data_IF_844498294217
#
_entry.id   IF_844498294217
#
_cell.length_a   1.000
_cell.length_b   1.000
_cell.length_c   1.000
_cell.angle_alpha   90.00
_cell.angle_beta   90.00
_cell.angle_gamma   90.00
#
_symmetry.space_group_name_H-M   'P 1'
#
loop_
_entity.id
_entity.type
_entity.pdbx_description
1 polymer ?
2 non-polymer ?
3 non-polymer ?
4 non-polymer ?
5 non-polymer ?
6 water ?
#
# COMPACT_ATOMS: atom_id res chain seq x y z
N UNK A 1 0.43 19.46 15.31
CA UNK A 1 0.96 20.14 14.10
C UNK A 1 0.51 19.48 12.78
N UNK A 2 0.93 20.12 11.68
CA UNK A 2 0.74 19.53 10.37
C UNK A 2 1.60 18.27 10.31
N UNK A 3 2.76 18.31 10.98
CA UNK A 3 3.56 17.15 11.12
C UNK A 3 2.75 16.14 11.98
N UNK A 5 -0.51 15.53 12.27
CA UNK A 5 -1.46 15.01 11.32
C UNK A 5 -0.88 14.04 10.28
N UNK A 6 0.24 14.41 9.70
CA UNK A 6 0.93 13.55 8.76
C UNK A 6 1.38 12.26 9.43
N UNK A 7 1.89 12.35 10.66
CA UNK A 7 2.35 11.16 11.36
C UNK A 7 1.20 10.21 11.59
N UNK A 8 0.07 10.76 12.01
CA UNK A 8 -1.16 10.00 12.23
C UNK A 8 -1.60 9.30 10.98
N UNK A 9 -1.53 10.00 9.84
CA UNK A 9 -1.85 9.40 8.55
C UNK A 9 -1.00 8.07 8.33
N UNK A 10 0.30 8.15 8.62
CA UNK A 10 1.10 6.89 8.66
C UNK A 10 0.74 5.84 9.76
N UNK A 11 0.52 6.18 11.02
CA UNK A 11 0.31 5.10 12.00
C UNK A 11 -1.06 4.38 11.75
N UNK A 12 -2.05 5.13 11.32
CA UNK A 12 -3.42 4.63 11.14
C UNK A 12 -3.50 3.68 9.93
N UNK A 13 -2.43 3.61 9.18
CA UNK A 13 -2.38 2.70 8.05
C UNK A 13 -1.72 1.34 8.33
N UNK A 14 -1.26 1.24 9.56
CA UNK A 14 -0.61 0.12 10.14
C UNK A 14 -1.34 -1.19 9.81
N UNK A 15 -2.60 -1.27 10.14
CA UNK A 15 -3.23 -2.56 10.07
C UNK A 15 -3.39 -3.09 8.59
N UNK A 16 -3.69 -2.20 7.63
CA UNK A 16 -3.83 -2.61 6.26
C UNK A 16 -2.43 -2.98 5.67
N UNK A 17 -1.40 -2.28 6.13
CA UNK A 17 -0.05 -2.62 5.72
C UNK A 17 0.33 -4.00 6.22
N UNK A 18 0.03 -4.26 7.48
CA UNK A 18 0.48 -5.47 8.10
C UNK A 18 -0.26 -6.67 7.48
N UNK A 19 -1.43 -6.44 6.89
CA UNK A 19 -2.16 -7.51 6.24
C UNK A 19 -1.80 -7.67 4.73
N UNK A 20 -0.96 -6.81 4.19
CA UNK A 20 -0.63 -6.80 2.79
C UNK A 20 0.49 -7.86 2.52
N UNK A 21 0.46 -8.44 1.31
CA UNK A 21 1.47 -9.42 0.90
C UNK A 21 2.83 -8.75 0.89
N UNK A 22 2.86 -7.47 0.54
CA UNK A 22 4.13 -6.77 0.46
C UNK A 22 4.84 -6.68 1.79
N UNK A 23 4.07 -6.61 2.86
CA UNK A 23 4.65 -6.72 4.23
C UNK A 23 4.95 -8.16 4.63
N UNK A 24 3.94 -9.01 4.47
CA UNK A 24 3.98 -10.37 4.99
C UNK A 24 5.17 -11.15 4.41
N UNK A 25 5.49 -10.93 3.13
CA UNK A 25 6.56 -11.59 2.44
C UNK A 25 7.86 -10.75 2.38
N UNK A 26 7.88 -9.56 3.01
CA UNK A 26 9.11 -8.81 3.10
C UNK A 26 10.12 -9.59 3.94
N UNK A 27 11.39 -9.31 3.76
CA UNK A 27 12.42 -9.87 4.56
C UNK A 27 12.12 -9.57 5.99
N UNK A 28 12.46 -10.50 6.88
CA UNK A 28 12.15 -10.33 8.30
C UNK A 28 12.71 -9.04 8.93
N UNK A 29 13.93 -8.67 8.58
CA UNK A 29 14.51 -7.44 9.09
C UNK A 29 13.70 -6.23 8.68
N UNK A 30 13.14 -6.25 7.49
CA UNK A 30 12.38 -5.11 6.99
C UNK A 30 11.00 -5.09 7.70
N UNK A 31 10.42 -6.26 7.97
CA UNK A 31 9.18 -6.29 8.72
C UNK A 31 9.42 -5.73 10.10
N UNK A 32 10.52 -6.13 10.70
CA UNK A 32 10.84 -5.62 12.03
C UNK A 32 11.05 -4.12 12.05
N UNK A 33 11.77 -3.62 11.06
CA UNK A 33 12.02 -2.16 10.94
C UNK A 33 10.68 -1.36 10.81
N UNK A 34 9.72 -1.88 10.06
CA UNK A 34 8.41 -1.21 9.93
C UNK A 34 7.68 -1.25 11.27
N UNK A 35 7.61 -2.42 11.88
CA UNK A 35 6.97 -2.52 13.19
C UNK A 35 7.58 -1.60 14.22
N UNK A 36 8.89 -1.56 14.29
CA UNK A 36 9.58 -0.71 15.28
C UNK A 36 9.31 0.79 15.04
N UNK A 37 9.28 1.20 13.75
CA UNK A 37 8.99 2.62 13.37
C UNK A 37 7.56 3.00 13.77
N UNK A 38 6.61 2.08 13.49
CA UNK A 38 5.22 2.31 13.85
C UNK A 38 5.07 2.43 15.38
N UNK A 39 5.70 1.54 16.15
CA UNK A 39 5.65 1.60 17.60
C UNK A 39 6.24 2.91 18.13
N UNK A 40 7.37 3.31 17.58
CA UNK A 40 8.00 4.61 17.97
C UNK A 40 7.06 5.83 17.66
N UNK A 41 6.36 5.81 16.53
CA UNK A 41 5.47 6.88 16.16
C UNK A 41 4.28 6.86 17.10
N UNK A 42 3.80 5.65 17.46
CA UNK A 42 2.64 5.51 18.39
C UNK A 42 2.97 6.09 19.75
N UNK A 43 4.21 5.93 20.16
CA UNK A 43 4.68 6.47 21.44
C UNK A 43 4.53 8.00 21.43
N UNK A 44 5.00 8.63 20.36
CA UNK A 44 4.84 10.07 20.17
C UNK A 44 3.38 10.51 20.12
N UNK A 45 2.57 9.85 19.28
CA UNK A 45 1.15 10.18 19.19
C UNK A 45 0.45 9.94 20.51
N UNK A 46 1.15 9.35 21.49
CA UNK A 46 0.84 9.49 22.93
C UNK A 46 1.94 10.27 23.66
N UNK A 53 5.36 16.39 20.73
CA UNK A 53 6.84 16.30 20.72
C UNK A 53 7.49 17.58 20.11
N UNK A 54 8.83 17.58 20.08
CA UNK A 54 9.59 18.56 19.27
C UNK A 54 9.32 18.27 17.79
N UNK A 55 9.21 19.29 16.95
CA UNK A 55 8.99 19.04 15.51
C UNK A 55 10.01 18.08 14.88
N UNK A 56 11.26 18.21 15.30
CA UNK A 56 12.33 17.32 14.83
C UNK A 56 12.05 15.85 15.17
N UNK A 57 11.55 15.59 16.37
CA UNK A 57 11.21 14.21 16.81
C UNK A 57 10.03 13.62 16.08
N UNK A 58 9.03 14.45 15.85
CA UNK A 58 7.87 14.04 15.05
C UNK A 58 8.29 13.82 13.59
N UNK A 59 9.12 14.71 13.07
CA UNK A 59 9.55 14.59 11.72
C UNK A 59 10.42 13.36 11.52
N UNK A 60 11.34 13.10 12.43
CA UNK A 60 12.20 11.90 12.35
C UNK A 60 11.30 10.63 12.46
N UNK A 61 10.32 10.65 13.35
CA UNK A 61 9.40 9.48 13.45
C UNK A 61 8.66 9.22 12.14
N UNK A 62 8.21 10.29 11.50
CA UNK A 62 7.49 10.21 10.24
C UNK A 62 8.36 9.65 9.12
N UNK A 63 9.56 10.18 9.00
CA UNK A 63 10.53 9.75 8.06
C UNK A 63 10.83 8.29 8.26
N UNK A 64 10.99 7.86 9.50
CA UNK A 64 11.32 6.47 9.80
C UNK A 64 10.22 5.51 9.43
N UNK A 65 8.99 5.90 9.63
CA UNK A 65 7.88 5.10 9.15
C UNK A 65 7.85 5.06 7.61
N UNK A 66 7.95 6.21 6.94
CA UNK A 66 7.83 6.20 5.50
C UNK A 66 8.96 5.37 4.84
N UNK A 67 10.18 5.55 5.33
CA UNK A 67 11.34 4.82 4.83
C UNK A 67 11.18 3.34 5.09
N UNK A 68 10.68 2.97 6.29
CA UNK A 68 10.52 1.52 6.57
C UNK A 68 9.45 0.93 5.69
N UNK A 69 8.37 1.66 5.52
CA UNK A 69 7.29 1.18 4.69
C UNK A 69 7.74 0.99 3.22
N UNK A 70 8.43 1.98 2.69
CA UNK A 70 8.89 1.90 1.32
C UNK A 70 9.90 0.78 1.09
N UNK A 71 10.66 0.46 2.12
CA UNK A 71 11.69 -0.61 2.07
C UNK A 71 11.05 -2.02 2.05
N UNK A 72 9.80 -2.18 2.45
CA UNK A 72 9.18 -3.52 2.42
C UNK A 72 9.22 -4.08 1.02
N UNK A 73 9.61 -5.35 0.90
CA UNK A 73 9.87 -5.90 -0.42
C UNK A 73 9.22 -7.25 -0.71
N UNK A 74 8.10 -7.55 -0.07
CA UNK A 74 7.32 -8.71 -0.37
C UNK A 74 6.96 -8.93 -1.82
N UNK A 75 6.58 -7.86 -2.51
CA UNK A 75 6.21 -7.96 -3.91
C UNK A 75 7.38 -8.44 -4.79
N UNK A 76 8.54 -7.79 -4.60
CA UNK A 76 9.74 -8.22 -5.34
C UNK A 76 10.17 -9.63 -4.93
N UNK A 77 10.05 -9.97 -3.65
CA UNK A 77 10.36 -11.35 -3.21
C UNK A 77 9.46 -12.40 -3.90
N UNK A 78 8.19 -12.09 -4.00
CA UNK A 78 7.27 -12.94 -4.75
C UNK A 78 7.66 -13.06 -6.20
N UNK A 79 7.92 -11.94 -6.88
CA UNK A 79 8.36 -12.05 -8.29
C UNK A 79 9.64 -12.85 -8.46
N UNK A 80 10.58 -12.68 -7.52
CA UNK A 80 11.82 -13.44 -7.56
C UNK A 80 11.60 -14.93 -7.35
N UNK A 81 10.73 -15.27 -6.42
CA UNK A 81 10.32 -16.66 -6.20
C UNK A 81 9.62 -17.33 -7.35
N UNK A 82 8.75 -16.60 -8.03
CA UNK A 82 8.14 -17.07 -9.26
C UNK A 82 9.21 -17.38 -10.36
N UNK A 83 10.16 -16.46 -10.59
CA UNK A 83 11.18 -16.63 -11.63
C UNK A 83 12.10 -17.78 -11.29
N UNK A 84 12.44 -17.93 -10.02
CA UNK A 84 13.22 -19.09 -9.60
C UNK A 84 12.49 -20.41 -9.89
N UNK A 85 11.19 -20.47 -9.61
CA UNK A 85 10.41 -21.68 -9.87
C UNK A 85 10.39 -21.98 -11.36
N UNK A 86 10.18 -20.93 -12.15
CA UNK A 86 10.09 -21.07 -13.64
C UNK A 86 11.39 -21.60 -14.22
N UNK A 87 12.48 -21.00 -13.75
CA UNK A 87 13.80 -21.41 -14.17
C UNK A 87 14.00 -22.87 -13.84
N UNK A 88 13.67 -23.28 -12.62
CA UNK A 88 13.78 -24.72 -12.27
C UNK A 88 12.92 -25.62 -13.18
N UNK A 89 11.70 -25.18 -13.45
CA UNK A 89 10.81 -25.96 -14.25
C UNK A 89 11.42 -26.08 -15.64
N UNK A 90 11.92 -24.97 -16.15
CA UNK A 90 12.59 -25.02 -17.48
C UNK A 90 13.81 -25.92 -17.53
N UNK A 91 14.58 -25.99 -16.46
CA UNK A 91 15.75 -26.86 -16.42
C UNK A 91 15.45 -28.29 -16.02
N UNK A 92 14.18 -28.63 -15.84
CA UNK A 92 13.81 -29.98 -15.45
C UNK A 92 13.62 -30.87 -16.71
N UNK A 93 14.72 -31.45 -17.15
CA UNK A 93 14.80 -32.16 -18.42
C UNK A 93 13.93 -33.39 -18.56
N UNK A 94 13.47 -33.95 -17.45
CA UNK A 94 12.67 -35.16 -17.50
C UNK A 94 11.17 -34.91 -17.57
N UNK A 95 10.76 -33.68 -17.30
CA UNK A 95 9.33 -33.32 -17.34
C UNK A 95 8.86 -33.16 -18.76
N UNK A 96 7.66 -33.63 -19.06
CA UNK A 96 7.13 -33.41 -20.38
C UNK A 96 6.51 -32.02 -20.42
N UNK A 97 6.14 -31.60 -21.63
CA UNK A 97 5.64 -30.26 -21.83
C UNK A 97 4.39 -29.95 -21.04
N UNK A 98 3.50 -30.93 -20.97
CA UNK A 98 2.24 -30.82 -20.19
C UNK A 98 2.51 -30.55 -18.70
N UNK A 99 3.41 -31.31 -18.12
CA UNK A 99 3.81 -31.08 -16.73
C UNK A 99 4.46 -29.72 -16.53
N UNK A 100 5.40 -29.37 -17.39
CA UNK A 100 6.02 -28.05 -17.29
C UNK A 100 4.99 -26.92 -17.35
N UNK A 101 4.08 -26.98 -18.31
CA UNK A 101 3.02 -26.00 -18.45
C UNK A 101 2.17 -25.89 -17.19
N UNK A 102 1.84 -27.01 -16.57
CA UNK A 102 0.97 -26.99 -15.40
C UNK A 102 1.68 -26.34 -14.23
N UNK A 103 2.95 -26.73 -14.05
CA UNK A 103 3.79 -26.18 -12.97
C UNK A 103 4.05 -24.70 -13.17
N UNK A 104 4.18 -24.26 -14.42
CA UNK A 104 4.42 -22.83 -14.73
C UNK A 104 3.20 -22.01 -14.37
N UNK A 105 2.02 -22.54 -14.71
CA UNK A 105 0.78 -21.92 -14.33
C UNK A 105 0.65 -21.75 -12.79
N UNK A 106 1.04 -22.78 -12.03
CA UNK A 106 1.07 -22.68 -10.57
C UNK A 106 2.04 -21.61 -10.07
N UNK A 107 3.26 -21.55 -10.64
CA UNK A 107 4.24 -20.57 -10.20
C UNK A 107 3.74 -19.17 -10.53
N UNK A 108 3.26 -18.95 -11.74
CA UNK A 108 2.84 -17.62 -12.13
C UNK A 108 1.64 -17.06 -11.37
N UNK A 109 0.81 -18.00 -10.92
CA UNK A 109 -0.37 -17.72 -10.13
C UNK A 109 -0.12 -17.65 -8.65
N UNK A 110 1.12 -17.89 -8.19
CA UNK A 110 1.41 -17.96 -6.74
C UNK A 110 1.09 -16.59 -6.14
N UNK A 111 0.30 -16.60 -5.09
CA UNK A 111 -0.07 -15.36 -4.41
C UNK A 111 0.87 -14.98 -3.25
N UNK A 112 1.63 -15.97 -2.79
CA UNK A 112 2.59 -15.83 -1.69
C UNK A 112 3.89 -16.46 -2.07
N UNK A 113 4.99 -15.96 -1.49
CA UNK A 113 6.32 -16.51 -1.75
C UNK A 113 6.35 -18.07 -1.49
N UNK A 114 5.72 -18.52 -0.43
CA UNK A 114 5.71 -19.96 -0.09
C UNK A 114 5.06 -20.81 -1.15
N UNK A 115 4.03 -20.30 -1.82
CA UNK A 115 3.39 -21.03 -2.90
C UNK A 115 4.36 -21.23 -4.07
N UNK A 116 5.07 -20.18 -4.47
CA UNK A 116 6.04 -20.34 -5.54
C UNK A 116 7.19 -21.30 -5.20
N UNK A 117 7.67 -21.21 -3.95
CA UNK A 117 8.69 -22.10 -3.46
C UNK A 117 8.24 -23.54 -3.44
N UNK A 118 6.96 -23.75 -3.04
CA UNK A 118 6.36 -25.11 -3.09
C UNK A 118 6.34 -25.63 -4.51
N UNK A 119 5.97 -24.78 -5.45
CA UNK A 119 5.99 -25.21 -6.86
C UNK A 119 7.40 -25.64 -7.30
N UNK A 120 8.41 -24.81 -7.01
CA UNK A 120 9.77 -25.17 -7.33
C UNK A 120 10.14 -26.54 -6.74
N UNK A 121 9.85 -26.74 -5.47
CA UNK A 121 10.15 -28.02 -4.82
C UNK A 121 9.43 -29.19 -5.49
N UNK A 122 8.13 -29.02 -5.75
CA UNK A 122 7.33 -30.05 -6.42
C UNK A 122 7.83 -30.41 -7.84
N UNK A 123 8.22 -29.40 -8.59
CA UNK A 123 8.85 -29.61 -9.93
C UNK A 123 10.12 -30.43 -9.87
N UNK A 124 10.96 -30.12 -8.89
CA UNK A 124 12.27 -30.77 -8.71
C UNK A 124 12.07 -32.22 -8.27
N UNK A 125 11.15 -32.39 -7.32
CA UNK A 125 10.72 -33.73 -6.89
C UNK A 125 10.16 -34.56 -8.05
N UNK A 126 9.27 -33.99 -8.83
CA UNK A 126 8.70 -34.72 -9.96
C UNK A 126 9.76 -35.04 -11.01
N UNK A 127 10.69 -34.12 -11.20
CA UNK A 127 11.75 -34.33 -12.18
C UNK A 127 12.68 -35.46 -11.84
N UNK A 128 12.80 -35.80 -10.56
CA UNK A 128 13.76 -36.82 -10.12
C UNK A 128 13.11 -38.17 -9.75
N UNK B 3 7.65 -12.48 -17.55
CA UNK B 3 6.80 -11.23 -17.47
C UNK B 3 5.32 -11.51 -17.13
N UNK B 5 4.19 -13.74 -15.10
CA UNK B 5 4.27 -13.80 -13.66
C UNK B 5 4.23 -12.46 -12.93
N UNK B 6 5.04 -11.52 -13.39
CA UNK B 6 5.04 -10.18 -12.85
C UNK B 6 3.69 -9.48 -13.03
N UNK B 7 3.04 -9.69 -14.19
CA UNK B 7 1.74 -9.09 -14.43
C UNK B 7 0.70 -9.65 -13.46
N UNK B 8 0.75 -10.97 -13.28
CA UNK B 8 -0.11 -11.69 -12.35
C UNK B 8 0.04 -11.14 -10.94
N UNK B 9 1.28 -10.82 -10.56
CA UNK B 9 1.52 -10.25 -9.21
C UNK B 9 0.67 -8.92 -9.07
N UNK B 10 0.66 -8.08 -10.11
CA UNK B 10 -0.11 -6.83 -10.04
C UNK B 10 -1.69 -7.07 -10.10
N UNK B 11 -2.17 -7.98 -10.91
CA UNK B 11 -3.58 -8.20 -11.02
C UNK B 11 -4.17 -8.73 -9.69
N UNK B 12 -3.48 -9.71 -9.13
CA UNK B 12 -3.88 -10.37 -7.90
C UNK B 12 -3.91 -9.44 -6.68
N UNK B 13 -3.28 -8.28 -6.79
CA UNK B 13 -3.30 -7.33 -5.70
C UNK B 13 -4.43 -6.32 -5.77
N UNK B 14 -5.28 -6.52 -6.72
CA UNK B 14 -6.30 -5.58 -7.03
C UNK B 14 -7.23 -5.40 -5.82
N UNK B 15 -7.66 -6.48 -5.20
CA UNK B 15 -8.69 -6.42 -4.15
C UNK B 15 -8.18 -5.67 -2.87
N UNK B 16 -6.93 -5.93 -2.45
CA UNK B 16 -6.32 -5.23 -1.33
C UNK B 16 -6.06 -3.73 -1.63
N UNK B 17 -5.71 -3.45 -2.87
CA UNK B 17 -5.54 -2.07 -3.33
C UNK B 17 -6.89 -1.33 -3.26
N UNK B 18 -7.95 -1.95 -3.74
CA UNK B 18 -9.25 -1.35 -3.83
C UNK B 18 -9.82 -1.11 -2.43
N UNK B 19 -9.34 -1.82 -1.43
CA UNK B 19 -9.80 -1.66 -0.08
C UNK B 19 -8.94 -0.65 0.68
N UNK B 20 -7.87 -0.10 0.09
CA UNK B 20 -6.93 0.76 0.81
C UNK B 20 -7.49 2.23 0.73
N UNK B 21 -7.27 2.99 1.81
CA UNK B 21 -7.64 4.36 1.84
C UNK B 21 -6.95 5.13 0.71
N UNK B 22 -5.74 4.73 0.32
CA UNK B 22 -5.00 5.44 -0.71
C UNK B 22 -5.72 5.38 -2.09
N UNK B 23 -6.38 4.28 -2.33
CA UNK B 23 -7.32 4.13 -3.49
C UNK B 23 -8.63 4.83 -3.25
N UNK B 24 -9.31 4.50 -2.15
CA UNK B 24 -10.70 4.94 -1.90
C UNK B 24 -10.83 6.46 -1.93
N UNK B 25 -9.83 7.16 -1.39
CA UNK B 25 -9.84 8.59 -1.34
C UNK B 25 -9.05 9.24 -2.49
N UNK B 26 -8.50 8.46 -3.41
CA UNK B 26 -7.85 9.04 -4.60
C UNK B 26 -8.85 9.82 -5.47
N UNK B 27 -8.37 10.76 -6.26
CA UNK B 27 -9.20 11.48 -7.21
C UNK B 27 -9.89 10.45 -8.08
N UNK B 28 -11.13 10.73 -8.45
CA UNK B 28 -11.90 9.77 -9.24
C UNK B 28 -11.21 9.36 -10.55
N UNK B 29 -10.57 10.31 -11.26
CA UNK B 29 -9.84 9.95 -12.52
C UNK B 29 -8.73 8.94 -12.27
N UNK B 30 -8.09 9.03 -11.10
CA UNK B 30 -6.96 8.13 -10.77
C UNK B 30 -7.48 6.77 -10.35
N UNK B 31 -8.61 6.74 -9.65
CA UNK B 31 -9.28 5.46 -9.39
C UNK B 31 -9.67 4.80 -10.68
N UNK B 32 -10.25 5.58 -11.59
CA UNK B 32 -10.61 5.02 -12.88
C UNK B 32 -9.44 4.45 -13.64
N UNK B 33 -8.33 5.20 -13.64
CA UNK B 33 -7.14 4.79 -14.36
C UNK B 33 -6.58 3.42 -13.83
N UNK B 34 -6.57 3.27 -12.52
CA UNK B 34 -6.14 2.01 -11.92
C UNK B 34 -7.10 0.89 -12.33
N UNK B 35 -8.40 1.12 -12.20
CA UNK B 35 -9.37 0.08 -12.57
C UNK B 35 -9.23 -0.31 -14.05
N UNK B 36 -9.12 0.68 -14.93
CA UNK B 36 -8.97 0.37 -16.39
C UNK B 36 -7.67 -0.46 -16.65
N UNK B 37 -6.57 -0.06 -16.03
CA UNK B 37 -5.28 -0.77 -16.21
C UNK B 37 -5.37 -2.22 -15.69
N UNK B 38 -6.03 -2.41 -14.53
CA UNK B 38 -6.19 -3.76 -14.01
C UNK B 38 -7.05 -4.60 -14.97
N UNK B 39 -8.12 -4.01 -15.49
CA UNK B 39 -8.98 -4.70 -16.45
C UNK B 39 -8.27 -5.07 -17.75
N UNK B 40 -7.46 -4.15 -18.25
CA UNK B 40 -6.64 -4.44 -19.43
C UNK B 40 -5.65 -5.61 -19.18
N UNK B 41 -5.03 -5.66 -18.01
CA UNK B 41 -4.14 -6.72 -17.64
C UNK B 41 -4.89 -8.05 -17.51
N UNK B 42 -6.09 -8.02 -16.90
CA UNK B 42 -6.94 -9.22 -16.73
C UNK B 42 -7.30 -9.79 -18.08
N UNK B 43 -7.54 -8.90 -19.05
CA UNK B 43 -7.88 -9.34 -20.38
C UNK B 43 -6.73 -10.16 -20.94
N UNK B 44 -5.51 -9.62 -20.83
CA UNK B 44 -4.30 -10.34 -21.28
C UNK B 44 -4.11 -11.69 -20.57
N UNK B 45 -4.18 -11.71 -19.23
CA UNK B 45 -4.11 -13.00 -18.49
C UNK B 45 -5.19 -14.07 -18.88
N UNK B 54 1.94 -10.77 -27.15
CA UNK B 54 3.26 -10.18 -27.40
C UNK B 54 3.93 -9.72 -26.10
N UNK B 55 5.23 -9.97 -25.94
CA UNK B 55 5.95 -9.53 -24.72
C UNK B 55 5.78 -8.05 -24.46
N UNK B 56 5.91 -7.24 -25.51
CA UNK B 56 5.78 -5.77 -25.33
C UNK B 56 4.36 -5.35 -24.84
N UNK B 57 3.31 -6.05 -25.28
CA UNK B 57 1.94 -5.79 -24.80
C UNK B 57 1.78 -6.17 -23.34
N UNK B 58 2.43 -7.26 -22.94
CA UNK B 58 2.40 -7.68 -21.53
C UNK B 58 3.19 -6.65 -20.73
N UNK B 59 4.34 -6.25 -21.24
CA UNK B 59 5.19 -5.32 -20.51
C UNK B 59 4.54 -3.94 -20.38
N UNK B 60 3.83 -3.49 -21.41
CA UNK B 60 3.08 -2.21 -21.35
C UNK B 60 1.90 -2.34 -20.36
N UNK B 61 1.22 -3.48 -20.36
CA UNK B 61 0.11 -3.67 -19.43
C UNK B 61 0.60 -3.55 -18.00
N UNK B 62 1.76 -4.11 -17.74
CA UNK B 62 2.37 -4.12 -16.43
C UNK B 62 2.73 -2.71 -16.00
N UNK B 63 3.42 -1.97 -16.89
CA UNK B 63 3.82 -0.63 -16.63
C UNK B 63 2.51 0.11 -16.27
N UNK B 64 1.43 -0.11 -17.00
CA UNK B 64 0.25 0.68 -16.88
C UNK B 64 -0.43 0.47 -15.54
N UNK B 65 -0.42 -0.77 -15.07
CA UNK B 65 -0.89 -1.04 -13.76
C UNK B 65 0.02 -0.38 -12.73
N UNK B 66 1.35 -0.51 -12.89
CA UNK B 66 2.24 0.00 -11.86
C UNK B 66 2.14 1.54 -11.81
N UNK B 67 2.10 2.18 -12.98
CA UNK B 67 2.00 3.64 -13.04
C UNK B 67 0.68 4.15 -12.46
N UNK B 68 -0.41 3.47 -12.78
CA UNK B 68 -1.73 3.85 -12.22
C UNK B 68 -1.80 3.67 -10.70
N UNK B 69 -1.20 2.59 -10.20
CA UNK B 69 -1.17 2.32 -8.80
C UNK B 69 -0.38 3.39 -8.08
N UNK B 70 0.79 3.73 -8.62
CA UNK B 70 1.62 4.72 -8.01
C UNK B 70 0.97 6.13 -7.99
N UNK B 71 0.15 6.41 -8.99
CA UNK B 71 -0.55 7.68 -9.13
C UNK B 71 -1.72 7.89 -8.16
N UNK B 72 -2.22 6.81 -7.53
CA UNK B 72 -3.31 6.92 -6.59
C UNK B 72 -2.85 7.87 -5.46
N UNK B 73 -3.72 8.77 -5.05
CA UNK B 73 -3.30 9.83 -4.16
C UNK B 73 -4.23 10.09 -2.97
N UNK B 74 -4.93 9.04 -2.52
CA UNK B 74 -5.76 9.15 -1.32
C UNK B 74 -5.05 9.62 -0.08
N UNK B 75 -3.85 9.14 0.16
CA UNK B 75 -3.13 9.49 1.35
C UNK B 75 -2.84 10.99 1.32
N UNK B 76 -2.29 11.47 0.20
CA UNK B 76 -2.06 12.93 0.06
C UNK B 76 -3.38 13.73 0.15
N UNK B 77 -4.50 13.21 -0.39
CA UNK B 77 -5.78 13.92 -0.27
C UNK B 77 -6.22 14.04 1.21
N UNK B 78 -6.00 12.98 1.95
CA UNK B 78 -6.26 13.00 3.37
C UNK B 78 -5.42 13.98 4.11
N UNK B 79 -4.10 13.96 3.90
CA UNK B 79 -3.26 15.00 4.56
C UNK B 79 -3.63 16.41 4.18
N UNK B 80 -3.99 16.63 2.92
CA UNK B 80 -4.52 17.94 2.49
C UNK B 80 -5.81 18.37 3.21
N UNK B 81 -6.76 17.45 3.30
CA UNK B 81 -7.99 17.68 3.99
C UNK B 81 -7.77 17.96 5.45
N UNK B 82 -6.86 17.23 6.09
CA UNK B 82 -6.49 17.53 7.48
C UNK B 82 -5.97 18.97 7.65
N UNK B 83 -5.04 19.39 6.79
CA UNK B 83 -4.45 20.73 6.87
C UNK B 83 -5.51 21.78 6.58
N UNK B 84 -6.43 21.53 5.65
CA UNK B 84 -7.49 22.50 5.35
C UNK B 84 -8.44 22.66 6.56
N UNK B 85 -8.75 21.58 7.25
CA UNK B 85 -9.54 21.65 8.45
C UNK B 85 -8.82 22.47 9.53
N UNK B 86 -7.50 22.18 9.71
CA UNK B 86 -6.68 22.89 10.73
C UNK B 86 -6.63 24.40 10.49
N UNK B 87 -6.40 24.75 9.24
CA UNK B 87 -6.38 26.11 8.83
C UNK B 87 -7.70 26.81 9.15
N UNK B 88 -8.80 26.19 8.79
CA UNK B 88 -10.14 26.74 9.15
C UNK B 88 -10.34 26.89 10.64
N UNK B 89 -9.82 25.93 11.40
CA UNK B 89 -9.97 25.99 12.84
C UNK B 89 -9.15 27.12 13.38
N UNK B 90 -7.94 27.23 12.88
CA UNK B 90 -7.11 28.35 13.26
C UNK B 90 -7.63 29.73 12.90
N UNK B 91 -8.31 29.86 11.78
CA UNK B 91 -8.92 31.13 11.40
C UNK B 91 -10.28 31.38 12.04
N UNK B 92 -10.75 30.50 12.89
CA UNK B 92 -12.09 30.62 13.47
C UNK B 92 -11.99 31.44 14.77
N UNK B 93 -12.03 32.75 14.61
CA UNK B 93 -11.77 33.69 15.69
C UNK B 93 -12.72 33.64 16.89
N UNK B 94 -13.91 33.08 16.73
CA UNK B 94 -14.90 33.05 17.81
C UNK B 94 -14.79 31.81 18.68
N UNK B 95 -14.03 30.82 18.22
CA UNK B 95 -13.83 29.59 19.00
C UNK B 95 -12.84 29.83 20.11
N UNK B 96 -13.05 29.23 21.27
CA UNK B 96 -12.05 29.32 22.32
C UNK B 96 -11.03 28.19 22.18
N UNK B 97 -9.99 28.24 23.01
CA UNK B 97 -8.84 27.31 22.94
C UNK B 97 -9.27 25.84 23.07
N UNK B 98 -10.18 25.60 24.00
CA UNK B 98 -10.72 24.28 24.24
C UNK B 98 -11.41 23.70 22.99
N UNK B 99 -12.28 24.49 22.36
CA UNK B 99 -12.98 24.09 21.14
C UNK B 99 -12.01 23.87 19.99
N UNK B 100 -11.08 24.81 19.79
CA UNK B 100 -10.07 24.65 18.76
C UNK B 100 -9.23 23.36 18.94
N UNK B 101 -8.78 23.09 20.16
CA UNK B 101 -8.06 21.87 20.50
C UNK B 101 -8.83 20.61 20.18
N UNK B 102 -10.11 20.61 20.52
CA UNK B 102 -10.91 19.40 20.30
C UNK B 102 -11.08 19.14 18.82
N UNK B 103 -11.39 20.20 18.09
CA UNK B 103 -11.54 20.13 16.65
C UNK B 103 -10.23 19.76 15.94
N UNK B 104 -9.10 20.23 16.46
CA UNK B 104 -7.77 19.89 15.85
C UNK B 104 -7.46 18.38 16.04
N UNK B 105 -7.78 17.88 17.23
CA UNK B 105 -7.73 16.44 17.50
C UNK B 105 -8.56 15.58 16.51
N UNK B 106 -9.83 15.94 16.28
CA UNK B 106 -10.64 15.32 15.30
C UNK B 106 -10.03 15.37 13.90
N UNK B 107 -9.51 16.54 13.49
CA UNK B 107 -8.90 16.64 12.18
C UNK B 107 -7.67 15.77 12.04
N UNK B 108 -6.75 15.84 13.01
CA UNK B 108 -5.58 15.06 12.96
C UNK B 108 -5.76 13.53 13.03
N UNK B 109 -6.86 13.12 13.64
CA UNK B 109 -7.24 11.72 13.76
C UNK B 109 -8.13 11.17 12.63
N UNK B 110 -8.50 12.02 11.67
CA UNK B 110 -9.41 11.62 10.58
C UNK B 110 -8.76 10.46 9.78
N UNK B 111 -9.50 9.40 9.61
CA UNK B 111 -9.02 8.24 8.91
C UNK B 111 -9.40 8.26 7.42
N UNK B 112 -10.37 9.09 7.09
CA UNK B 112 -10.85 9.27 5.70
C UNK B 112 -11.01 10.75 5.40
N UNK B 113 -10.87 11.11 4.12
CA UNK B 113 -11.02 12.53 3.72
C UNK B 113 -12.36 13.15 4.27
N UNK B 114 -13.44 12.39 4.18
CA UNK B 114 -14.76 12.86 4.55
C UNK B 114 -14.78 13.25 6.02
N UNK B 115 -14.01 12.55 6.87
CA UNK B 115 -14.00 12.84 8.28
C UNK B 115 -13.33 14.18 8.56
N UNK B 116 -12.23 14.44 7.86
CA UNK B 116 -11.59 15.74 7.97
C UNK B 116 -12.44 16.89 7.39
N UNK B 117 -13.11 16.65 6.29
CA UNK B 117 -14.03 17.65 5.71
C UNK B 117 -15.21 17.96 6.63
N UNK B 118 -15.71 16.92 7.33
CA UNK B 118 -16.78 17.06 8.37
C UNK B 118 -16.32 17.93 9.51
N UNK B 119 -15.08 17.69 9.96
CA UNK B 119 -14.48 18.56 10.99
C UNK B 119 -14.40 20.03 10.53
N UNK B 120 -13.93 20.27 9.31
CA UNK B 120 -13.88 21.62 8.81
C UNK B 120 -15.27 22.31 8.82
N UNK B 121 -16.26 21.61 8.29
CA UNK B 121 -17.62 22.13 8.25
C UNK B 121 -18.13 22.42 9.66
N UNK B 122 -17.89 21.47 10.57
CA UNK B 122 -18.36 21.62 11.98
C UNK B 122 -17.72 22.80 12.70
N UNK B 123 -16.43 23.01 12.48
CA UNK B 123 -15.72 24.16 13.01
C UNK B 123 -16.29 25.49 12.54
N UNK B 124 -16.59 25.56 11.23
CA UNK B 124 -17.09 26.75 10.56
C UNK B 124 -18.50 27.05 11.04
N UNK B 125 -19.31 26.00 11.10
CA UNK B 125 -20.66 26.10 11.69
C UNK B 125 -20.61 26.57 13.16
N UNK B 126 -19.74 25.97 13.97
CA UNK B 126 -19.64 26.36 15.37
C UNK B 126 -19.13 27.81 15.49
N UNK B 127 -18.23 28.18 14.61
CA UNK B 127 -17.68 29.52 14.64
C UNK B 127 -18.71 30.59 14.34
N UNK B 128 -19.78 30.25 13.61
CA UNK B 128 -20.77 31.23 13.18
C UNK B 128 -22.14 31.16 13.89
#
# INVERSE_FOLDING_TARGET
TSTXGNLQTAINDKSGTLASQNFLDADEQKRNAYNQAVSAAETILNKQTGPNTAKTAVEQALNNVNNAKHALNGTQNLNNAKQAAITAINGASDLNQKQKDALKAQANGAQRVSNAQDVQHNATELNTA
TSTXGNLQTAINDKSGTLASQNFLDADEQKRNAYNQAVSAAETILNKQTGPNTAKTAVEQALNNVNNAKHALNGTQNLNNAKQAAITAINGASDLNQKQKDALKAQANGAQRVSNAQDVQHNATELNTA
#
